data_IF_695859991516
#
_entry.id   IF_695859991516
#
_cell.length_a   1.000
_cell.length_b   1.000
_cell.length_c   1.000
_cell.angle_alpha   90.00
_cell.angle_beta   90.00
_cell.angle_gamma   90.00
#
_symmetry.space_group_name_H-M   'P 1'
#
loop_
_entity.id
_entity.type
_entity.pdbx_description
1 polymer ?
#
# COMPACT_ATOMS: atom_id res chain seq x y z
N UNK A 1 7.92 -24.47 22.06
CA UNK A 1 8.51 -22.85 20.86
C UNK A 1 6.52 -22.60 20.34
N UNK A 2 6.17 -22.35 21.54
CA UNK A 2 4.91 -21.35 21.41
C UNK A 2 5.25 -20.21 20.80
N UNK A 3 6.02 -19.81 19.61
CA UNK A 3 5.89 -17.90 19.66
C UNK A 3 5.02 -17.11 19.74
N UNK A 4 4.42 -16.60 20.37
CA UNK A 4 2.69 -15.84 20.10
C UNK A 4 3.30 -14.75 19.33
N UNK A 5 2.69 -14.88 17.55
CA UNK A 5 3.05 -13.52 16.96
C UNK A 5 3.33 -12.25 17.48
N UNK A 6 4.10 -11.99 16.68
CA UNK A 6 4.73 -10.20 17.05
C UNK A 6 3.62 -9.07 16.93
N UNK A 7 2.80 -8.61 17.90
CA UNK A 7 1.85 -7.07 17.68
C UNK A 7 2.12 -6.81 16.71
N UNK A 8 1.24 -7.11 15.63
CA UNK A 8 1.46 -6.37 13.89
C UNK A 8 2.00 -6.98 12.73
N UNK A 9 2.27 -8.48 13.37
CA UNK A 9 2.76 -8.83 12.40
C UNK A 9 2.60 -9.35 10.85
N UNK A 10 2.27 -8.49 10.10
CA UNK A 10 2.15 -8.57 8.59
C UNK A 10 3.53 -7.14 8.04
N UNK A 11 4.28 -7.99 7.82
CA UNK A 11 5.96 -7.26 7.14
C UNK A 11 5.19 -6.82 6.15
N UNK A 12 6.13 -5.84 5.14
CA UNK A 12 5.79 -5.18 3.87
C UNK A 12 5.59 -5.85 2.36
N UNK A 13 4.09 -5.74 2.74
CA UNK A 13 3.50 -6.85 1.98
C UNK A 13 2.67 -6.16 0.49
N UNK A 14 1.82 -6.68 -0.48
CA UNK A 14 0.95 -6.42 -1.60
C UNK A 14 -0.44 -6.76 -0.53
N UNK A 15 -1.20 -5.87 -0.77
CA UNK A 15 -2.88 -6.54 0.56
C UNK A 15 -3.91 -5.77 -0.84
N UNK A 16 -4.87 -5.99 -1.00
CA UNK A 16 -6.28 -5.48 -1.58
C UNK A 16 -6.03 -4.07 -1.34
N UNK A 17 -6.42 -3.77 -2.34
CA UNK A 17 -6.47 -1.87 -2.48
C UNK A 17 -7.90 -1.67 -1.88
N UNK A 18 -7.59 -0.69 -0.32
CA UNK A 18 -9.08 -0.49 0.36
C UNK A 18 -10.01 0.43 -0.53
N UNK A 19 -9.47 1.04 -1.57
CA UNK A 19 -10.08 2.31 -2.39
C UNK A 19 -10.84 1.91 -3.45
N UNK A 20 -10.21 0.50 -3.88
CA UNK A 20 -11.42 -0.10 -5.01
C UNK A 20 -10.86 0.20 -5.96
N UNK A 21 -9.64 1.09 -6.30
CA UNK A 21 -9.20 1.65 -7.81
C UNK A 21 -8.36 1.03 -8.66
N UNK A 22 -7.57 -0.01 -7.86
CA UNK A 22 -6.19 -0.90 -7.96
C UNK A 22 -6.61 -2.63 -7.64
N UNK A 23 -6.12 -3.21 -7.54
CA UNK A 23 -6.25 -4.60 -7.44
C UNK A 23 -5.52 -4.94 -6.07
N UNK A 24 -4.43 -4.44 -6.22
CA UNK A 24 -3.22 -4.62 -4.88
C UNK A 24 -3.12 -3.22 -4.58
N UNK A 25 -2.53 -2.68 -3.56
CA UNK A 25 -1.73 -1.22 -3.06
C UNK A 25 -0.93 -2.54 -2.04
N UNK A 26 0.29 -1.50 -2.08
CA UNK A 26 1.65 -1.51 -1.24
C UNK A 26 1.33 -1.46 0.25
N UNK A 27 1.33 -2.38 1.36
CA UNK A 27 1.40 -2.03 2.74
C UNK A 27 2.77 -1.86 3.33
N UNK A 28 3.36 -0.79 3.32
CA UNK A 28 4.51 -1.15 3.96
C UNK A 28 4.91 -1.62 5.49
N UNK A 29 3.91 -2.37 6.17
CA UNK A 29 3.98 -2.80 7.81
C UNK A 29 3.17 -1.78 8.90
N UNK A 30 3.10 -0.63 8.33
CA UNK A 30 2.90 0.41 8.96
C UNK A 30 1.49 0.89 8.24
N UNK A 31 1.45 1.32 7.28
CA UNK A 31 0.27 2.00 6.30
C UNK A 31 0.59 1.34 4.89
N UNK A 32 -0.60 1.86 3.86
CA UNK A 32 -0.11 1.46 2.53
C UNK A 32 -0.10 3.12 2.03
N UNK A 33 0.49 2.99 0.98
CA UNK A 33 1.88 3.51 0.32
C UNK A 33 0.72 3.98 -1.21
N UNK A 34 1.65 4.70 -2.09
CA UNK A 34 1.26 4.86 -3.47
C UNK A 34 1.84 3.79 -4.58
N UNK A 35 1.98 2.96 -3.98
CA UNK A 35 2.60 1.73 -4.87
C UNK A 35 1.43 0.94 -5.06
N UNK A 36 1.16 0.78 -6.33
CA UNK A 36 -0.05 -0.14 -6.63
C UNK A 36 0.80 -1.48 -7.51
N UNK A 37 -0.63 -2.24 -8.06
CA UNK A 37 -0.25 -3.34 -8.95
C UNK A 37 -1.43 -3.96 -9.63
N UNK A 38 -1.48 -4.02 -10.63
CA UNK A 38 -2.63 -4.62 -11.86
C UNK A 38 -2.36 -5.34 -12.47
N UNK A 39 -3.05 -6.57 -12.91
CA UNK A 39 -2.92 -7.21 -13.41
C UNK A 39 -1.25 -8.34 -13.31
N UNK A 40 -0.76 -8.03 -11.94
CA UNK A 40 0.35 -8.57 -11.71
C UNK A 40 1.48 -7.17 -12.16
N UNK A 41 1.47 -6.10 -12.82
CA UNK A 41 2.06 -4.88 -13.17
C UNK A 41 2.30 -3.88 -12.29
N UNK A 42 2.98 -3.83 -11.43
CA UNK A 42 3.40 -2.84 -10.50
C UNK A 42 2.97 -0.95 -11.16
N UNK A 43 3.13 0.07 -10.40
CA UNK A 43 2.80 1.59 -10.56
C UNK A 43 3.03 1.86 -9.40
N UNK A 44 2.48 3.23 -9.64
CA UNK A 44 2.19 4.34 -8.52
C UNK A 44 1.33 4.73 -8.93
N UNK A 45 0.19 4.85 -7.92
CA UNK A 45 -1.11 5.80 -8.10
C UNK A 45 -0.48 7.32 -8.10
N UNK A 46 -0.83 8.09 -8.81
CA UNK A 46 -0.60 9.31 -8.90
C UNK A 46 -1.63 9.64 -7.92
N UNK A 47 -1.86 9.90 -6.93
CA UNK A 47 -2.70 10.17 -5.59
C UNK A 47 -2.86 11.27 -5.72
N UNK A 48 -3.59 11.88 -6.67
CA UNK A 48 -3.99 13.40 -7.02
C UNK A 48 -2.91 14.33 -6.13
N UNK A 49 -1.97 14.77 -6.98
CA UNK A 49 -1.02 15.95 -6.64
C UNK A 49 -1.90 16.90 -6.83
N UNK A 50 -2.94 17.28 -5.74
CA UNK A 50 -3.14 18.75 -5.66
C UNK A 50 -2.34 19.50 -5.93
N UNK A 51 -2.79 20.77 -6.82
CA UNK A 51 -1.80 21.51 -7.34
C UNK A 51 -0.80 22.07 -6.77
N UNK A 52 0.61 21.69 -6.85
CA UNK A 52 1.57 22.46 -5.77
C UNK A 52 1.01 23.80 -5.58
N UNK A 53 1.00 23.83 -4.48
CA UNK A 53 0.47 25.20 -3.93
C UNK A 53 2.04 26.01 -3.97
N UNK A 54 1.81 26.86 -4.50
CA UNK A 54 2.82 27.96 -5.18
C UNK A 54 2.52 28.65 -3.46
N UNK A 55 3.85 29.02 -2.89
CA UNK A 55 4.24 30.23 -2.24
C UNK A 55 6.22 30.06 -2.18
#
# INVERSE_FOLDING_TARGET
MTDAPPPGGDGPSWRTDPTGRHQLRWFDGVAYTDRVADDGVQSTDAGSAGPAAVA
#
